data_IF_986047033254
#
_entry.id   IF_986047033254
#
_cell.length_a   1.000
_cell.length_b   1.000
_cell.length_c   1.000
_cell.angle_alpha   90.00
_cell.angle_beta   90.00
_cell.angle_gamma   90.00
#
_symmetry.space_group_name_H-M   'P 1'
#
loop_
_entity.id
_entity.type
_entity.pdbx_description
1 polymer ?
#
# COMPACT_ATOMS: atom_id res chain seq x y z
N UNK A 1 -7.83 22.20 12.97
CA UNK A 1 -7.64 20.94 13.39
C UNK A 1 -8.94 20.50 14.26
N UNK A 2 -9.51 21.12 14.30
CA UNK A 2 -11.02 20.90 15.12
C UNK A 2 -12.35 21.00 14.33
N UNK A 3 -12.54 21.09 12.72
CA UNK A 3 -13.47 20.39 12.20
C UNK A 3 -12.94 19.37 11.44
N UNK A 4 -12.04 18.64 11.53
CA UNK A 4 -11.31 17.16 11.48
C UNK A 4 -11.88 16.24 12.30
N UNK A 5 -11.51 16.72 13.46
CA UNK A 5 -12.01 15.86 14.70
C UNK A 5 -12.95 15.58 14.93
N UNK A 6 -14.39 16.97 14.45
CA UNK A 6 -15.78 16.85 14.79
C UNK A 6 -16.03 15.60 13.75
N UNK A 7 -15.48 15.85 12.89
CA UNK A 7 -16.04 15.25 11.62
C UNK A 7 -15.85 13.81 11.86
N UNK A 8 -14.15 13.03 12.47
CA UNK A 8 -14.09 11.98 12.72
C UNK A 8 -15.05 11.48 14.28
N UNK A 9 -15.16 12.60 15.24
CA UNK A 9 -16.18 12.10 16.25
C UNK A 9 -17.47 12.03 16.26
N UNK A 10 -17.82 12.34 14.94
CA UNK A 10 -19.17 11.81 14.25
C UNK A 10 -19.17 11.01 13.42
N UNK A 11 -18.27 10.24 13.16
CA UNK A 11 -18.35 9.19 12.19
C UNK A 11 -17.98 8.12 13.18
N UNK A 12 -19.61 7.56 13.37
CA UNK A 12 -19.31 6.38 14.26
C UNK A 12 -18.49 5.60 14.28
N UNK A 13 -17.87 5.08 14.73
CA UNK A 13 -15.99 4.00 14.26
C UNK A 13 -16.69 2.95 14.14
N UNK A 14 -18.01 2.09 14.39
CA UNK A 14 -18.52 0.91 14.32
C UNK A 14 -19.42 0.90 13.11
N UNK A 15 -19.32 2.28 12.29
CA UNK A 15 -20.11 2.34 10.51
C UNK A 15 -19.05 1.31 9.86
N UNK A 16 -19.56 0.75 8.59
CA UNK A 16 -19.24 0.52 7.46
C UNK A 16 -18.68 1.31 6.77
N UNK A 17 -17.34 1.11 5.99
CA UNK A 17 -16.65 2.01 5.27
C UNK A 17 -17.69 2.73 3.98
N UNK A 18 -18.41 1.79 3.53
CA UNK A 18 -19.82 1.81 2.39
C UNK A 18 -21.05 1.17 3.59
N UNK A 19 -22.14 1.86 2.93
CA UNK A 19 -23.12 1.58 3.07
C UNK A 19 -23.24 -0.03 2.49
N UNK A 20 -23.44 -1.28 3.34
CA UNK A 20 -24.05 -2.47 2.43
C UNK A 20 -25.19 -2.47 2.04
N UNK A 21 -25.26 -3.03 0.80
CA UNK A 21 -26.87 -3.67 -0.28
C UNK A 21 -27.65 -4.34 0.86
N UNK A 22 -28.93 -3.84 0.90
CA UNK A 22 -30.04 -4.77 1.46
C UNK A 22 -30.05 -6.92 1.73
N UNK A 23 -29.97 -6.96 3.15
CA UNK A 23 -29.52 -8.66 3.29
C UNK A 23 -28.59 -8.76 3.13
N UNK A 24 -26.78 -7.85 3.52
CA UNK A 24 -25.97 -8.39 3.83
C UNK A 24 -25.53 -7.57 5.18
N UNK A 25 -25.08 -8.18 6.08
CA UNK A 25 -24.13 -7.98 7.73
C UNK A 25 -23.11 -7.32 7.33
N UNK A 26 -22.51 -6.42 7.48
CA UNK A 26 -21.25 -6.12 7.33
C UNK A 26 -20.12 -7.42 8.52
N UNK A 27 -19.10 -7.39 7.84
CA UNK A 27 -18.31 -8.68 9.31
C UNK A 27 -17.24 -7.89 9.36
N UNK A 28 -16.80 -7.56 10.67
CA UNK A 28 -15.52 -6.84 10.78
C UNK A 28 -14.25 -7.29 11.31
N UNK A 29 -14.57 -8.48 11.78
CA UNK A 29 -13.93 -9.02 12.96
C UNK A 29 -13.05 -10.52 11.30
N UNK A 30 -13.85 -10.65 11.23
CA UNK A 30 -13.32 -11.86 10.03
C UNK A 30 -14.09 -11.70 8.64
N UNK A 31 -13.12 -10.95 7.60
CA UNK A 31 -13.84 -10.40 6.20
C UNK A 31 -13.61 -11.11 6.08
N UNK A 32 -14.64 -11.47 4.48
CA UNK A 32 -14.24 -12.37 3.57
C UNK A 32 -12.86 -11.80 2.46
N UNK A 33 -11.28 -12.06 2.62
CA UNK A 33 -10.75 -11.83 2.44
C UNK A 33 -9.82 -12.99 0.97
N UNK A 34 -9.45 -12.12 -0.02
CA UNK A 34 -8.91 -13.36 -0.71
C UNK A 34 -7.33 -13.00 -1.07
N UNK A 35 -6.43 -12.46 -0.21
CA UNK A 35 -5.30 -12.47 0.82
C UNK A 35 -4.24 -13.39 -0.18
N UNK A 36 -4.45 -14.34 -0.69
CA UNK A 36 -3.98 -15.61 -1.82
C UNK A 36 -3.96 -15.20 -3.10
N UNK A 37 -5.21 -14.49 -3.57
CA UNK A 37 -5.33 -14.17 -5.16
C UNK A 37 -4.09 -12.55 -5.31
N UNK A 38 -3.90 -11.90 -4.32
CA UNK A 38 -3.20 -10.64 -4.02
C UNK A 38 -1.82 -11.04 -4.08
N UNK A 39 -1.67 -11.62 -2.89
CA UNK A 39 -0.46 -12.35 -2.73
C UNK A 39 0.77 -12.94 -3.91
N UNK A 40 -0.37 -13.93 -4.67
CA UNK A 40 0.41 -14.29 -6.27
C UNK A 40 0.64 -13.43 -7.21
N UNK A 41 -0.40 -12.53 -7.41
CA UNK A 41 -0.36 -11.28 -8.19
C UNK A 41 1.17 -10.51 -7.91
N UNK A 42 1.32 -10.06 -6.61
CA UNK A 42 3.09 -9.64 -6.32
C UNK A 42 3.75 -10.20 -6.17
N UNK A 43 4.26 -11.52 -6.23
CA UNK A 43 5.43 -12.89 -6.31
C UNK A 43 5.84 -12.56 -7.83
N UNK A 44 4.42 -12.00 -8.66
CA UNK A 44 4.50 -12.73 -10.01
C UNK A 44 5.68 -11.44 -10.81
N UNK A 45 4.77 -10.03 -9.89
CA UNK A 45 5.89 -9.02 -10.32
C UNK A 45 7.12 -8.72 -9.56
N UNK A 46 7.17 -9.47 -8.45
CA UNK A 46 8.69 -9.25 -8.14
C UNK A 46 9.62 -10.12 -9.01
N UNK A 47 8.98 -11.32 -9.23
CA UNK A 47 9.66 -12.72 -10.23
C UNK A 47 10.20 -11.47 -11.65
N UNK A 48 9.25 -11.32 -12.13
CA UNK A 48 9.28 -10.17 -13.60
C UNK A 48 10.29 -9.00 -13.45
N UNK A 49 9.81 -8.49 -12.18
CA UNK A 49 11.07 -7.07 -11.68
C UNK A 49 12.49 -7.83 -11.81
N UNK A 50 12.37 -8.98 -11.32
CA UNK A 50 14.02 -9.23 -10.57
C UNK A 50 14.56 -10.04 -11.83
N UNK A 51 13.80 -10.86 -13.03
CA UNK A 51 14.44 -11.20 -14.11
C UNK A 51 15.10 -9.73 -14.85
N UNK A 52 13.92 -8.64 -15.13
CA UNK A 52 14.46 -7.16 -15.81
C UNK A 52 15.79 -6.71 -15.11
N UNK A 53 15.97 -6.58 -14.12
CA UNK A 53 16.81 -6.19 -13.26
C UNK A 53 18.18 -6.73 -13.53
N UNK A 54 17.94 -7.91 -13.44
CA UNK A 54 18.93 -8.95 -13.68
C UNK A 54 19.60 -8.81 -14.59
N UNK A 55 18.93 -9.14 -16.13
CA UNK A 55 19.36 -9.34 -17.18
C UNK A 55 20.04 -7.70 -17.73
N UNK A 56 19.43 -6.70 -17.12
CA UNK A 56 20.20 -5.31 -17.06
C UNK A 56 21.60 -4.83 -16.26
N UNK A 57 21.50 -5.85 -15.33
CA UNK A 57 22.42 -5.75 -14.25
C UNK A 57 23.33 -6.55 -15.17
N UNK A 58 23.42 -7.70 -15.13
CA UNK A 58 24.54 -8.93 -15.99
C UNK A 58 24.83 -8.14 -17.48
N UNK A 59 24.21 -7.50 -18.28
CA UNK A 59 24.85 -6.07 -19.14
C UNK A 59 25.31 -5.13 -19.12
N UNK A 60 24.61 -4.31 -17.92
CA UNK A 60 26.55 -3.78 -17.16
C UNK A 60 27.29 -3.75 -16.94
N UNK A 61 27.73 -5.02 -16.39
CA UNK A 61 28.65 -5.84 -15.76
C UNK A 61 29.63 -5.91 -16.53
N UNK A 62 29.01 -6.63 -17.65
CA UNK A 62 29.89 -7.82 -18.73
C UNK A 62 30.15 -6.42 -19.71
N UNK A 63 29.39 -5.95 -20.48
CA UNK A 63 29.80 -5.11 -21.43
C UNK A 63 30.07 -3.02 -21.26
N UNK A 64 29.37 -2.73 -20.10
CA UNK A 64 29.42 -1.70 -19.93
C UNK A 64 30.56 -1.49 -18.13
N UNK A 65 31.68 -1.34 -18.83
CA UNK A 65 32.68 -1.14 -17.13
C UNK A 65 32.61 0.72 -16.58
N UNK A 66 31.71 1.82 -17.20
CA UNK A 66 31.50 2.73 -17.13
C UNK A 66 29.96 3.15 -17.02
N UNK A 67 29.04 3.16 -16.12
CA UNK A 67 28.02 3.42 -15.60
C UNK A 67 27.23 5.23 -16.35
N UNK A 68 26.13 4.83 -16.71
CA UNK A 68 25.50 6.38 -17.23
C UNK A 68 24.36 6.73 -16.19
N UNK A 69 23.96 7.97 -15.87
CA UNK A 69 23.03 8.49 -15.45
C UNK A 69 21.90 7.56 -15.82
N UNK A 70 21.39 6.86 -16.93
CA UNK A 70 20.16 6.21 -16.71
C UNK A 70 20.28 5.15 -16.17
N UNK A 71 21.68 4.75 -15.80
CA UNK A 71 21.50 3.28 -14.94
C UNK A 71 21.21 3.45 -13.61
N UNK A 72 21.91 4.70 -13.34
CA UNK A 72 21.01 5.01 -11.47
C UNK A 72 19.83 5.13 -11.61
N UNK A 73 19.12 6.08 -12.57
CA UNK A 73 17.72 5.81 -12.40
C UNK A 73 17.33 4.56 -12.76
N UNK A 74 17.85 3.28 -13.05
CA UNK A 74 17.17 2.11 -13.26
C UNK A 74 17.31 1.30 -12.12
N UNK A 75 18.43 1.77 -11.24
CA UNK A 75 18.28 1.00 -10.12
C UNK A 75 17.67 1.28 -8.84
N UNK A 76 17.38 3.03 -9.23
CA UNK A 76 16.93 3.90 -8.50
C UNK A 76 15.01 3.51 -8.18
N UNK A 77 14.42 3.12 -9.45
CA UNK A 77 13.44 2.57 -10.27
C UNK A 77 13.08 1.58 -9.71
N UNK A 78 13.63 0.41 -9.25
CA UNK A 78 13.69 -0.94 -9.31
C UNK A 78 14.03 -1.11 -7.13
N UNK A 79 14.74 -0.14 -6.60
CA UNK A 79 14.50 0.19 -5.24
C UNK A 79 12.96 0.85 -4.91
N UNK A 80 12.49 1.63 -5.63
CA UNK A 80 11.54 2.12 -5.25
C UNK A 80 10.44 1.13 -5.27
N UNK A 81 10.58 0.55 -6.47
CA UNK A 81 9.02 -0.65 -6.69
C UNK A 81 9.60 -1.08 -5.27
N UNK A 82 10.38 -2.24 -5.25
CA UNK A 82 10.80 -2.87 -3.98
C UNK A 82 10.16 -2.52 -2.51
N UNK A 83 9.80 -1.23 -2.14
CA UNK A 83 9.84 -0.51 -1.41
C UNK A 83 8.21 -0.24 -1.07
N UNK A 84 7.69 0.28 -2.54
CA UNK A 84 6.56 -0.10 -2.85
C UNK A 84 5.52 -1.06 -2.56
N UNK A 85 6.43 -1.96 -2.46
CA UNK A 85 5.49 -3.85 -2.88
C UNK A 85 5.90 -4.38 -1.05
N UNK A 86 6.74 -3.64 -0.52
CA UNK A 86 6.79 -3.68 1.25
C UNK A 86 5.72 -2.80 1.69
N UNK A 87 5.26 -2.22 1.32
CA UNK A 87 4.19 -1.01 1.82
C UNK A 87 2.76 -2.22 1.71
N UNK A 88 2.62 -2.59 0.32
CA UNK A 88 1.27 -3.65 -0.19
C UNK A 88 1.40 -4.64 0.83
N UNK A 89 2.02 -5.75 1.09
CA UNK A 89 2.45 -6.42 2.29
C UNK A 89 2.15 -6.19 3.52
N UNK A 90 2.82 -4.82 3.95
CA UNK A 90 2.15 -4.33 5.13
C UNK A 90 0.39 -4.24 5.39
N UNK A 91 -0.16 -3.33 3.71
CA UNK A 91 -1.56 -3.34 3.78
C UNK A 91 -2.21 -4.42 4.02
N UNK A 92 -1.77 -5.26 3.51
CA UNK A 92 -2.40 -6.60 3.53
C UNK A 92 -2.36 -7.69 4.60
N UNK A 93 -1.58 -6.99 5.77
CA UNK A 93 -1.54 -7.30 7.33
C UNK A 93 -2.70 -6.50 7.88
N UNK A 94 -2.96 -5.44 7.77
CA UNK A 94 -3.74 -4.14 8.21
C UNK A 94 -4.85 -4.51 7.73
N UNK A 95 -5.02 -4.29 6.79
CA UNK A 95 -7.15 -4.54 6.15
C UNK A 95 -6.92 -5.47 5.05
N UNK A 96 -6.25 -6.52 4.74
CA UNK A 96 -6.62 -7.25 4.08
C UNK A 96 -6.72 -7.08 1.91
N UNK A 97 -6.81 -7.44 1.68
CA UNK A 97 -6.76 -7.39 -0.23
C UNK A 97 -8.28 -8.31 -0.13
N UNK A 98 -8.95 -7.52 -1.34
CA UNK A 98 -10.49 -8.09 -1.68
C UNK A 98 -11.52 -8.06 -1.04
N UNK A 99 -11.39 -7.20 0.19
CA UNK A 99 -12.20 -6.70 0.98
C UNK A 99 -12.85 -5.70 0.70
N UNK A 100 -14.53 -6.05 0.73
CA UNK A 100 -15.47 -5.08 0.29
C UNK A 100 -15.56 -3.60 1.17
N UNK A 101 -15.81 -2.97 0.64
CA UNK A 101 -15.72 -1.48 1.52
C UNK A 101 -16.53 -1.52 2.66
N UNK A 102 -17.85 -2.55 2.62
CA UNK A 102 -18.60 -2.49 3.45
C UNK A 102 -18.38 -3.40 4.86
N UNK A 103 -17.18 -4.08 5.02
CA UNK A 103 -16.71 -5.25 5.55
C UNK A 103 -15.25 -4.39 6.39
N UNK A 104 -14.86 -2.91 6.31
CA UNK A 104 -13.76 -2.59 6.39
C UNK A 104 -14.54 -1.19 7.82
N UNK A 105 -14.02 -0.84 8.67
CA UNK A 105 -14.06 0.20 9.75
C UNK A 105 -13.98 1.41 9.03
N UNK A 106 -14.81 2.37 9.23
CA UNK A 106 -14.08 3.74 8.65
C UNK A 106 -13.44 4.82 9.49
N UNK A 107 -12.64 3.86 10.47
CA UNK A 107 -11.74 4.17 11.17
C UNK A 107 -9.77 3.71 10.73
N UNK A 108 -10.47 2.29 10.25
CA UNK A 108 -9.22 1.64 9.74
C UNK A 108 -9.12 2.22 8.37
N UNK A 109 -9.85 2.55 7.83
CA UNK A 109 -9.58 3.46 5.91
C UNK A 109 -9.37 4.52 6.64
N UNK A 110 -9.72 5.36 7.53
CA UNK A 110 -9.51 6.75 7.58
C UNK A 110 -7.81 6.73 8.13
N UNK A 111 -7.01 5.70 9.06
CA UNK A 111 -6.10 5.66 9.66
C UNK A 111 -5.05 5.56 8.63
N UNK A 112 -5.12 3.85 7.40
CA UNK A 112 -4.37 4.28 6.03
C UNK A 112 -4.52 5.82 5.32
N UNK A 113 -6.03 6.09 5.53
CA UNK A 113 -5.75 7.84 4.15
C UNK A 113 -4.70 8.33 4.98
N UNK A 114 -5.00 9.13 6.46
CA UNK A 114 -4.22 9.86 6.82
C UNK A 114 -2.32 9.18 6.82
N UNK A 115 -2.26 7.94 7.09
CA UNK A 115 -1.03 7.53 6.77
C UNK A 115 -0.37 8.08 6.08
N UNK A 116 -0.95 7.60 4.08
CA UNK A 116 -0.67 8.10 3.47
C UNK A 116 -0.78 9.18 2.62
N UNK A 117 -1.51 10.54 3.77
CA UNK A 117 -1.55 11.86 3.25
C UNK A 117 -0.47 12.49 3.52
N UNK A 118 -0.11 14.08 2.54
CA UNK A 118 0.88 14.74 2.78
C UNK A 118 1.20 15.69 4.31
N UNK A 119 -0.27 14.94 5.17
CA UNK A 119 -0.44 15.70 6.45
C UNK A 119 0.98 15.17 7.29
N UNK A 120 0.92 13.16 7.08
CA UNK A 120 1.88 12.73 7.87
C UNK A 120 3.31 13.03 7.70
N UNK A 121 3.76 13.56 6.73
CA UNK A 121 5.04 14.43 6.63
C UNK A 121 5.11 15.50 7.50
N UNK A 122 4.18 16.37 7.77
CA UNK A 122 4.05 17.57 8.25
C UNK A 122 4.04 17.25 9.58
N UNK A 123 3.62 16.19 10.26
CA UNK A 123 3.80 16.09 12.30
C UNK A 123 5.02 15.42 12.34
N UNK A 124 6.23 15.21 11.23
CA UNK A 124 7.43 14.83 11.63
C UNK A 124 8.49 15.92 11.21
N UNK A 125 8.00 16.67 10.63
CA UNK A 125 8.63 18.17 10.51
C UNK A 125 8.41 18.72 12.07
N UNK A 126 7.27 18.90 12.32
CA UNK A 126 7.13 19.96 14.05
C UNK A 126 7.92 19.11 14.85
N UNK A 127 8.71 17.96 14.48
CA UNK A 127 9.54 17.40 15.79
C UNK A 127 11.13 17.88 15.51
N UNK A 128 11.39 18.19 14.32
CA UNK A 128 12.96 18.78 14.12
C UNK A 128 12.85 20.12 14.56
#
# INVERSE_FOLDING_TARGET
MSLVLNIVARQDSGKPGLNPPEGITPQFDNPPNRNTEASVGMIICIVVTAFCAFTRGSFLIITRKKPKMEDYLSVASVAIFYSYIGVCFWFMEACGYYVHQWHVRVEDLVEIQYASGPQAQLGNLERV
#
